data_IF_750403808993
#
_entry.id   IF_750403808993
#
_cell.length_a   1.000
_cell.length_b   1.000
_cell.length_c   1.000
_cell.angle_alpha   90.00
_cell.angle_beta   90.00
_cell.angle_gamma   90.00
#
_symmetry.space_group_name_H-M   'P 1'
#
loop_
_entity.id
_entity.type
_entity.pdbx_description
1 polymer ?
#
# COMPACT_ATOMS: atom_id res chain seq x y z
N UNK A 1 19.40 -5.27 6.73
CA UNK A 1 17.89 -5.04 7.56
C UNK A 1 16.92 -3.85 6.77
N UNK A 2 18.00 -2.82 5.46
CA UNK A 2 17.31 -2.21 4.68
C UNK A 2 16.97 -3.24 3.42
N UNK A 3 17.87 -4.01 3.34
CA UNK A 3 17.45 -4.95 1.66
C UNK A 3 15.82 -5.37 1.76
N UNK A 4 15.30 -6.10 2.80
CA UNK A 4 13.97 -6.27 3.05
C UNK A 4 12.94 -5.22 2.43
N UNK A 5 13.40 -4.34 2.76
CA UNK A 5 12.41 -2.99 2.93
C UNK A 5 12.57 -2.73 1.75
N UNK A 6 13.37 -2.24 0.74
CA UNK A 6 13.76 -1.66 -0.54
C UNK A 6 13.18 -2.66 -1.38
N UNK A 7 13.36 -3.89 -1.00
CA UNK A 7 12.49 -4.61 -2.22
C UNK A 7 11.26 -4.78 -1.96
N UNK A 8 10.34 -4.47 -1.05
CA UNK A 8 8.89 -4.37 -0.53
C UNK A 8 8.67 -2.85 -1.00
N UNK A 9 8.97 -2.19 -0.78
CA UNK A 9 9.08 -0.55 -1.56
C UNK A 9 8.86 -0.69 -2.93
N UNK A 10 9.99 -1.41 -3.72
CA UNK A 10 10.36 -1.68 -5.22
C UNK A 10 8.84 -2.56 -5.10
N UNK A 11 8.29 -3.70 -4.84
CA UNK A 11 7.15 -4.03 -5.28
C UNK A 11 6.14 -3.22 -5.19
N UNK A 12 5.87 -2.59 -4.16
CA UNK A 12 4.88 -1.74 -4.34
C UNK A 12 4.84 -0.89 -5.14
N UNK A 13 6.10 0.30 -5.41
CA UNK A 13 6.22 1.27 -6.66
C UNK A 13 6.15 0.69 -7.88
N UNK A 14 6.58 -0.57 -7.97
CA UNK A 14 6.22 -1.32 -9.44
C UNK A 14 4.89 -1.55 -9.64
N UNK A 15 3.74 -1.45 -8.54
CA UNK A 15 2.38 -2.19 -8.91
C UNK A 15 1.68 -0.46 -9.09
N UNK A 16 2.02 0.70 -8.07
CA UNK A 16 1.77 2.01 -8.56
C UNK A 16 2.08 2.61 -9.97
N UNK A 17 3.31 2.41 -10.51
CA UNK A 17 3.85 3.07 -11.68
C UNK A 17 2.84 2.28 -12.93
N UNK A 18 1.94 0.84 -12.59
CA UNK A 18 1.48 0.05 -13.67
C UNK A 18 0.24 1.58 -14.21
N UNK A 19 0.99 1.39 -15.54
CA UNK A 19 -0.07 2.34 -16.55
C UNK A 19 -1.76 1.70 -16.43
N UNK A 20 -2.44 1.65 -15.11
CA UNK A 20 -3.84 1.24 -14.95
C UNK A 20 -4.65 1.41 -15.79
N UNK A 21 -4.61 2.59 -17.28
CA UNK A 21 -5.83 2.46 -17.76
C UNK A 21 -5.76 1.24 -18.77
N UNK A 22 -4.54 0.42 -19.21
CA UNK A 22 -4.23 -0.40 -19.58
C UNK A 22 -5.29 -1.75 -19.26
N UNK A 23 -5.30 -1.72 -17.86
CA UNK A 23 -6.38 -2.87 -17.30
C UNK A 23 -8.06 -2.37 -17.25
N UNK A 24 -9.04 -3.50 -17.47
CA UNK A 24 -10.35 -3.62 -17.02
C UNK A 24 -10.31 -2.52 -15.48
N UNK A 25 -12.00 -2.56 -15.26
CA UNK A 25 -12.41 -1.87 -13.91
C UNK A 25 -12.12 -3.08 -12.63
N UNK A 26 -12.39 -4.16 -13.08
CA UNK A 26 -11.97 -5.18 -11.84
C UNK A 26 -10.70 -5.37 -11.66
N UNK A 27 -9.84 -5.33 -13.06
CA UNK A 27 -8.38 -5.31 -12.65
C UNK A 27 -7.92 -3.97 -11.95
N UNK A 28 -8.59 -3.27 -12.19
CA UNK A 28 -7.76 -1.83 -11.42
C UNK A 28 -8.38 -2.29 -10.05
N UNK A 29 -9.37 -2.59 -9.58
CA UNK A 29 -10.22 -2.87 -8.64
C UNK A 29 -9.24 -4.05 -7.93
N UNK A 30 -8.66 -5.06 -8.45
CA UNK A 30 -7.79 -6.08 -7.73
C UNK A 30 -6.50 -5.77 -7.55
N UNK A 31 -5.90 -4.74 -8.55
CA UNK A 31 -4.25 -4.32 -8.08
C UNK A 31 -4.29 -3.55 -7.04
N UNK A 32 -5.18 -2.42 -6.67
CA UNK A 32 -5.45 -0.94 -5.71
C UNK A 32 -6.01 -1.79 -4.15
N UNK A 33 -7.16 -2.95 -4.73
CA UNK A 33 -7.59 -3.25 -3.68
C UNK A 33 -7.08 -4.81 -2.91
N UNK A 34 -6.46 -5.18 -3.74
CA UNK A 34 -5.53 -6.37 -3.47
C UNK A 34 -4.46 -6.62 -3.21
N UNK A 35 -3.78 -5.97 -4.62
CA UNK A 35 -2.45 -6.79 -4.15
C UNK A 35 -1.75 -5.61 -3.85
N UNK A 36 -1.74 -4.40 -3.83
CA UNK A 36 -1.24 -3.22 -3.36
C UNK A 36 -1.86 -3.27 -1.85
N UNK A 37 -2.77 -3.05 -1.07
CA UNK A 37 -3.19 -3.46 0.59
C UNK A 37 -2.29 -4.29 0.70
N UNK A 38 -2.27 -6.01 0.13
CA UNK A 38 -1.48 -7.16 1.00
C UNK A 38 -0.20 -6.89 1.40
N UNK A 39 0.37 -6.36 -0.02
CA UNK A 39 1.62 -5.68 0.44
C UNK A 39 1.89 -5.00 2.03
N UNK A 40 1.24 -4.07 1.60
CA UNK A 40 0.87 -2.85 2.47
C UNK A 40 1.08 -3.58 4.01
N UNK A 41 0.28 -3.78 3.98
CA UNK A 41 -0.90 -4.63 5.36
C UNK A 41 -0.03 -5.42 6.08
N UNK A 42 0.62 -6.36 4.97
CA UNK A 42 0.83 -8.06 5.41
C UNK A 42 2.32 -7.92 5.51
N UNK A 43 3.27 -7.03 4.58
CA UNK A 43 5.13 -6.85 4.20
C UNK A 43 5.14 -5.59 5.34
N UNK A 44 4.52 -4.84 4.89
CA UNK A 44 5.70 -3.25 4.68
C UNK A 44 5.69 -3.07 5.84
N UNK A 45 3.77 -2.96 6.50
CA UNK A 45 3.29 -2.38 7.89
C UNK A 45 4.24 -3.44 9.15
N UNK A 46 4.49 -4.11 9.03
CA UNK A 46 4.94 -5.16 10.27
C UNK A 46 6.41 -4.85 10.21
N UNK A 47 7.27 -4.53 9.17
CA UNK A 47 8.61 -4.44 8.96
C UNK A 47 8.77 -3.28 9.55
N UNK A 48 8.03 -1.98 9.06
CA UNK A 48 8.38 -0.45 9.82
C UNK A 48 8.02 -0.19 11.06
N UNK A 49 6.98 -1.60 11.79
CA UNK A 49 6.36 -1.26 13.06
C UNK A 49 7.09 -2.26 14.01
N UNK A 50 7.69 -3.29 13.66
CA UNK A 50 8.78 -3.93 14.06
C UNK A 50 10.13 -2.80 14.72
N UNK A 51 10.56 -2.10 13.19
CA UNK A 51 11.92 -1.25 13.27
C UNK A 51 11.40 -0.26 14.40
N UNK A 52 10.47 -0.06 14.64
CA UNK A 52 10.08 1.07 15.33
C UNK A 52 10.00 0.86 16.44
N UNK A 53 10.47 2.57 17.73
CA UNK A 53 10.31 2.28 18.90
C UNK A 53 9.18 1.86 19.66
N UNK A 54 9.22 1.07 20.65
CA UNK A 54 7.65 0.57 21.40
C UNK A 54 6.81 1.81 21.95
N UNK A 55 7.53 2.56 22.23
CA UNK A 55 6.79 4.04 22.62
C UNK A 55 5.81 4.74 21.28
N UNK A 56 6.57 4.55 19.76
CA UNK A 56 6.18 5.14 19.25
C UNK A 56 5.05 4.21 18.03
N UNK A 57 4.95 2.96 18.21
CA UNK A 57 4.25 1.90 17.42
C UNK A 57 3.02 1.77 17.33
N UNK A 58 1.76 2.24 18.52
CA UNK A 58 0.61 2.98 18.57
C UNK A 58 0.51 3.92 17.36
N UNK A 59 1.45 4.97 17.79
CA UNK A 59 1.28 6.53 16.39
C UNK A 59 1.70 5.79 15.47
N UNK A 60 2.80 4.94 14.46
CA UNK A 60 3.06 4.70 13.50
C UNK A 60 2.32 4.35 13.01
N UNK A 61 1.61 3.18 13.90
CA UNK A 61 0.29 2.56 13.09
C UNK A 61 -0.80 3.12 12.46
N UNK A 62 -1.04 4.09 13.48
CA UNK A 62 -2.21 4.86 12.51
C UNK A 62 -1.43 5.97 11.62
N UNK A 63 -0.33 6.23 11.51
CA UNK A 63 -0.28 7.17 10.58
C UNK A 63 0.30 6.19 8.94
N UNK A 64 0.62 5.10 9.12
CA UNK A 64 0.77 3.89 7.92
C UNK A 64 -0.67 3.79 7.51
N UNK A 65 -1.82 3.22 8.85
CA UNK A 65 -2.81 3.32 7.62
C UNK A 65 -3.13 4.66 6.87
N UNK A 66 -3.49 5.89 7.77
CA UNK A 66 -3.59 6.88 6.96
C UNK A 66 -2.57 6.94 5.83
N UNK A 67 -1.58 6.77 5.54
CA UNK A 67 -0.55 6.86 4.12
C UNK A 67 -1.45 5.92 2.96
N UNK A 68 -1.59 4.58 3.69
CA UNK A 68 -2.41 3.77 3.05
C UNK A 68 -4.16 4.14 2.18
N UNK A 69 -4.93 4.75 3.17
CA UNK A 69 -6.45 5.46 3.23
C UNK A 69 -5.58 6.42 2.07
N UNK A 70 -4.33 6.91 2.01
CA UNK A 70 -4.59 8.85 1.18
C UNK A 70 -3.74 8.04 -0.02
N UNK A 71 -3.34 7.15 -0.19
CA UNK A 71 -2.96 6.11 -1.47
C UNK A 71 -4.43 5.48 -2.28
N UNK A 72 -4.93 5.33 -1.08
CA UNK A 72 -5.78 4.40 -2.06
C UNK A 72 -7.35 5.71 -2.33
N UNK A 73 -7.37 6.76 -1.48
CA UNK A 73 -7.94 7.39 -1.90
C UNK A 73 -7.87 8.36 -3.28
N UNK A 74 -6.46 8.73 -3.28
CA UNK A 74 -6.22 9.40 -5.00
C UNK A 74 -6.76 8.05 -5.84
N UNK A 75 -5.74 6.76 -6.13
CA UNK A 75 -6.24 5.27 -6.96
C UNK A 75 -7.91 5.64 -7.37
N UNK A 76 -8.59 5.79 -6.00
CA UNK A 76 -9.70 5.24 -6.00
C UNK A 76 -10.53 6.67 -6.88
N UNK A 77 -10.60 7.76 -6.72
CA UNK A 77 -11.04 8.90 -7.39
C UNK A 77 -10.92 8.91 -8.85
N UNK A 78 -9.02 8.71 -9.14
CA UNK A 78 -8.73 9.14 -10.17
C UNK A 78 -9.12 7.56 -11.53
N UNK A 79 -9.78 6.56 -10.63
CA UNK A 79 -9.84 5.43 -11.69
C UNK A 79 -11.73 4.96 -11.48
N UNK A 80 -12.00 6.02 -10.28
CA UNK A 80 -13.56 5.42 -9.85
C UNK A 80 -13.72 3.65 -9.04
N UNK A 81 -12.59 3.52 -8.77
CA UNK A 81 -12.77 2.11 -8.33
C UNK A 81 -13.63 2.03 -6.29
N UNK A 82 -13.98 1.03 -6.42
CA UNK A 82 -14.87 0.81 -5.20
C UNK A 82 -14.30 -0.42 -4.65
N UNK A 83 -13.64 -0.63 -3.24
CA UNK A 83 -12.64 -1.39 -2.44
C UNK A 83 -13.84 -2.00 -1.72
N UNK A 84 -14.93 -2.68 -1.96
CA UNK A 84 -16.18 -2.92 -0.62
C UNK A 84 -15.67 -3.83 0.08
#
# INVERSE_FOLDING_TARGET
MFDELDLINTKMNEILLRDLDNYSADERKHIICEEYTQIYKHEYMPIVLKNSKPEDRQYNEKKLLAELNETYTNYKNEYQIRCD
#
